data_IF_502128582680
#
_entry.id   IF_502128582680
#
_cell.length_a   1.000
_cell.length_b   1.000
_cell.length_c   1.000
_cell.angle_alpha   90.00
_cell.angle_beta   90.00
_cell.angle_gamma   90.00
#
_symmetry.space_group_name_H-M   'P 1'
#
loop_
_entity.id
_entity.type
_entity.pdbx_description
1 polymer ?
#
# COMPACT_ATOMS: atom_id res chain seq x y z
N UNK A 1 11.60 -45.04 -6.44
CA UNK A 1 12.57 -44.36 -6.16
C UNK A 1 12.56 -42.79 -6.74
N UNK A 2 12.91 -42.27 -5.65
CA UNK A 2 13.03 -40.59 -6.22
C UNK A 2 14.57 -40.68 -6.56
N UNK A 3 14.97 -40.35 -8.22
CA UNK A 3 16.17 -40.41 -8.66
C UNK A 3 16.73 -38.67 -8.14
N UNK A 4 17.79 -39.07 -7.84
CA UNK A 4 18.73 -37.63 -7.03
C UNK A 4 18.67 -36.42 -7.67
N UNK A 5 18.32 -36.64 -9.49
CA UNK A 5 17.80 -35.47 -10.30
C UNK A 5 16.67 -34.72 -9.54
N UNK A 6 15.23 -35.24 -8.89
CA UNK A 6 14.30 -34.53 -8.57
C UNK A 6 14.19 -33.88 -7.33
N UNK A 7 15.35 -34.03 -6.52
CA UNK A 7 15.50 -33.73 -4.95
C UNK A 7 16.55 -32.08 -5.41
N UNK A 8 17.42 -31.97 -6.37
CA UNK A 8 18.19 -30.85 -6.97
C UNK A 8 17.22 -30.21 -7.65
N UNK A 9 16.52 -30.70 -8.25
CA UNK A 9 15.40 -29.70 -9.14
C UNK A 9 13.81 -28.98 -8.01
N UNK A 10 13.63 -29.84 -7.04
CA UNK A 10 12.73 -29.43 -5.79
C UNK A 10 13.94 -28.44 -5.38
N UNK A 11 14.97 -28.78 -4.57
CA UNK A 11 15.60 -27.69 -4.31
C UNK A 11 16.00 -26.08 -4.78
N UNK A 12 16.66 -26.47 -6.44
CA UNK A 12 16.22 -25.59 -6.98
C UNK A 12 15.36 -24.12 -6.92
N UNK A 13 14.12 -24.83 -7.10
CA UNK A 13 12.93 -24.17 -7.00
C UNK A 13 12.19 -23.57 -6.38
N UNK A 14 12.37 -24.25 -4.96
CA UNK A 14 12.50 -23.24 -3.54
C UNK A 14 13.27 -22.28 -3.51
N UNK A 15 14.83 -22.57 -3.59
CA UNK A 15 15.45 -21.31 -3.80
C UNK A 15 15.27 -20.22 -4.62
N UNK A 16 14.80 -20.89 -5.77
CA UNK A 16 14.19 -19.28 -6.50
C UNK A 16 12.85 -18.75 -6.34
N UNK A 17 11.94 -19.44 -5.95
CA UNK A 17 10.61 -18.80 -4.92
C UNK A 17 11.17 -17.82 -4.03
N UNK A 18 12.26 -18.12 -3.14
CA UNK A 18 12.40 -17.74 -2.10
C UNK A 18 13.54 -15.77 -3.13
N UNK A 19 13.44 -16.48 -3.78
CA UNK A 19 14.50 -15.14 -4.36
C UNK A 19 13.04 -14.07 -5.10
N UNK A 20 12.74 -14.80 -5.72
CA UNK A 20 11.32 -14.42 -6.29
C UNK A 20 10.30 -13.32 -5.22
N UNK A 21 10.40 -13.81 -4.47
CA UNK A 21 9.26 -13.40 -3.00
C UNK A 21 10.04 -12.12 -2.51
N UNK A 22 11.63 -12.28 -2.14
CA UNK A 22 12.80 -11.40 -2.00
C UNK A 22 12.30 -9.78 -2.81
N UNK A 23 12.75 -10.64 -4.35
CA UNK A 23 12.67 -9.22 -5.36
C UNK A 23 11.63 -8.62 -5.21
N UNK A 24 9.95 -9.36 -4.94
CA UNK A 24 8.93 -8.86 -5.24
C UNK A 24 8.34 -7.81 -3.73
N UNK A 25 9.20 -8.48 -2.69
CA UNK A 25 8.99 -7.32 -1.66
C UNK A 25 9.81 -6.28 -1.82
N UNK A 26 10.84 -6.07 -2.36
CA UNK A 26 11.92 -5.07 -3.34
C UNK A 26 11.44 -4.32 -4.01
N UNK A 27 9.82 -4.17 -4.50
CA UNK A 27 9.50 -3.52 -6.25
C UNK A 27 8.89 -2.33 -5.35
N UNK A 28 8.94 -1.91 -4.28
CA UNK A 28 8.14 -0.53 -3.84
C UNK A 28 6.40 -1.07 -3.51
N UNK A 29 5.78 -0.31 -2.73
CA UNK A 29 4.62 -0.49 -2.78
C UNK A 29 3.90 -1.01 -3.94
N UNK A 30 2.34 -1.60 -3.96
CA UNK A 30 1.77 -1.36 -5.66
C UNK A 30 1.32 -0.25 -5.39
N UNK A 31 0.65 -0.22 -7.17
CA UNK A 31 -0.28 0.95 -7.22
C UNK A 31 -1.27 1.44 -6.06
N UNK A 32 -1.31 2.39 -6.09
CA UNK A 32 -1.74 2.68 -4.85
C UNK A 32 -3.63 3.23 -4.97
N UNK A 33 -4.03 2.70 -5.80
CA UNK A 33 -5.27 3.10 -6.61
C UNK A 33 -6.60 2.39 -5.44
N UNK A 34 -6.37 1.55 -5.15
CA UNK A 34 -7.29 0.48 -4.17
C UNK A 34 -7.13 1.29 -3.19
N UNK A 35 -5.78 1.18 -2.26
CA UNK A 35 -5.94 2.27 -1.13
C UNK A 35 -6.42 3.35 -1.01
N UNK A 36 -6.27 4.06 -2.10
CA UNK A 36 -7.07 5.50 -2.57
C UNK A 36 -8.40 5.48 -2.34
N UNK A 37 -8.97 4.25 -2.80
CA UNK A 37 -10.62 4.45 -3.30
C UNK A 37 -11.37 3.78 -1.81
N UNK A 38 -10.18 2.98 -1.14
CA UNK A 38 -10.91 2.93 0.33
C UNK A 38 -10.98 4.13 0.71
N UNK A 39 -9.86 4.55 1.42
CA UNK A 39 -9.44 5.96 1.75
C UNK A 39 -10.75 6.79 1.91
N UNK A 40 -10.78 6.53 0.43
CA UNK A 40 -11.68 7.94 0.39
C UNK A 40 -13.51 7.48 0.33
N UNK A 41 -13.76 6.30 0.52
CA UNK A 41 -14.84 5.95 0.82
C UNK A 41 -14.84 5.93 3.10
N UNK A 42 -14.05 5.81 3.21
CA UNK A 42 -13.63 6.35 4.81
C UNK A 42 -13.73 7.84 4.97
N UNK A 43 -13.14 8.78 4.59
CA UNK A 43 -13.66 10.13 4.49
C UNK A 43 -14.47 10.30 4.16
N UNK A 44 -15.72 9.73 3.02
CA UNK A 44 -16.87 10.39 2.80
C UNK A 44 -17.72 10.09 3.94
N UNK A 45 -17.43 8.72 4.69
CA UNK A 45 -18.27 8.41 5.66
C UNK A 45 -18.47 9.48 7.19
N UNK A 46 -16.82 9.74 7.42
CA UNK A 46 -16.31 10.39 8.44
C UNK A 46 -16.82 12.02 7.77
N UNK A 47 -16.79 12.47 6.70
CA UNK A 47 -17.26 13.85 6.71
C UNK A 47 -18.77 13.82 6.45
N UNK A 48 -19.31 13.08 5.86
CA UNK A 48 -20.40 13.09 4.75
C UNK A 48 -20.26 13.86 3.52
N UNK A 49 -19.29 14.49 3.63
CA UNK A 49 -19.15 14.87 1.71
C UNK A 49 -18.94 13.76 1.05
N UNK A 50 -18.93 14.11 0.18
CA UNK A 50 -18.89 13.16 -1.53
C UNK A 50 -17.82 13.98 -2.62
N UNK A 51 -17.43 15.19 -2.63
CA UNK A 51 -16.13 15.28 -2.87
C UNK A 51 -14.85 14.34 -2.75
N UNK A 52 -14.88 13.41 -3.44
CA UNK A 52 -13.57 12.35 -3.14
C UNK A 52 -12.62 13.12 -3.92
N UNK A 53 -11.90 14.02 -4.06
CA UNK A 53 -10.81 14.38 -4.02
C UNK A 53 -9.49 13.87 -3.33
N UNK A 54 -9.70 13.03 -3.47
CA UNK A 54 -8.37 11.75 -2.63
C UNK A 54 -6.88 11.60 -3.65
N UNK A 55 -5.81 11.67 -3.38
CA UNK A 55 -4.50 11.45 -4.00
C UNK A 55 -3.76 10.89 -3.21
N UNK A 56 -3.11 9.94 -3.76
CA UNK A 56 -2.46 8.73 -2.85
C UNK A 56 -0.95 8.75 -3.36
N UNK A 57 0.23 8.89 -2.79
CA UNK A 57 1.45 8.71 -3.59
C UNK A 57 2.44 7.73 -2.24
N UNK A 58 3.64 6.67 -2.83
CA UNK A 58 4.29 6.16 -1.51
C UNK A 58 5.02 7.28 -0.61
N UNK A 59 5.07 6.56 0.44
CA UNK A 59 5.85 7.55 1.48
C UNK A 59 6.70 6.22 2.40
N UNK A 60 7.66 6.22 2.08
CA UNK A 60 8.59 5.33 3.14
C UNK A 60 8.25 3.76 2.68
N UNK A 61 7.90 3.42 3.63
CA UNK A 61 7.31 1.68 3.74
C UNK A 61 5.91 1.46 3.20
N UNK A 62 4.94 2.77 3.08
CA UNK A 62 3.38 2.59 2.57
C UNK A 62 2.99 3.63 2.27
N UNK A 63 1.71 4.35 2.42
CA UNK A 63 1.71 5.47 1.42
C UNK A 63 0.71 6.55 2.31
N UNK A 64 0.89 7.30 1.84
CA UNK A 64 -0.25 8.83 2.48
C UNK A 64 -1.35 8.84 1.30
N UNK A 65 -2.55 8.88 2.01
CA UNK A 65 -3.98 9.19 1.11
C UNK A 65 -4.34 10.86 1.51
N UNK A 66 -3.96 11.81 0.94
CA UNK A 66 -4.74 12.96 0.97
C UNK A 66 -6.01 13.10 0.44
N UNK A 67 -7.06 13.21 1.30
CA UNK A 67 -9.05 13.92 1.31
C UNK A 67 -9.34 15.16 1.39
N UNK A 68 -9.67 15.69 0.32
CA UNK A 68 -10.61 16.66 1.03
C UNK A 68 -9.99 18.12 0.21
N UNK A 69 -10.24 19.37 0.32
CA UNK A 69 -9.51 20.53 0.05
C UNK A 69 -9.45 21.44 1.13
N UNK A 70 -8.66 22.53 0.94
CA UNK A 70 -8.43 23.34 2.44
C UNK A 70 -8.31 23.14 3.55
N UNK A 71 -9.14 23.52 4.44
CA UNK A 71 -9.29 23.28 5.77
C UNK A 71 -9.78 21.89 6.09
N UNK A 72 -10.46 21.47 5.38
CA UNK A 72 -11.19 19.63 5.50
C UNK A 72 -10.38 18.95 5.04
N UNK A 73 -8.85 19.15 4.92
CA UNK A 73 -7.99 18.26 4.11
C UNK A 73 -7.77 17.19 5.41
N UNK A 74 -7.73 16.13 4.92
CA UNK A 74 -6.98 14.70 6.25
C UNK A 74 -6.01 13.92 5.60
N UNK A 75 -4.65 13.97 5.69
CA UNK A 75 -4.09 12.79 5.21
C UNK A 75 -3.90 11.58 6.49
N UNK A 76 -4.00 10.60 5.50
CA UNK A 76 -4.36 9.13 5.71
C UNK A 76 -3.42 8.28 5.64
N UNK A 77 -2.32 7.92 5.97
CA UNK A 77 -0.63 7.58 6.56
C UNK A 77 -1.06 5.76 7.00
N UNK A 78 -0.48 5.11 5.77
CA UNK A 78 -1.36 3.93 6.10
C UNK A 78 -0.05 2.96 5.34
N UNK A 79 -0.02 1.70 5.94
CA UNK A 79 1.45 0.58 5.72
C UNK A 79 1.26 0.49 4.10
N UNK A 80 2.60 -0.33 4.06
CA UNK A 80 2.22 -1.22 2.31
C UNK A 80 0.85 -2.28 2.32
N UNK A 81 0.00 -2.29 3.02
CA UNK A 81 -1.21 -3.13 2.90
C UNK A 81 -2.62 -2.16 3.12
N UNK A 82 -1.99 -0.78 2.89
CA UNK A 82 -3.12 0.15 3.35
C UNK A 82 -3.53 0.28 4.84
N UNK A 83 -3.14 -0.31 5.39
CA UNK A 83 -3.75 0.01 7.49
C UNK A 83 -2.92 1.53 7.46
N UNK A 84 -4.13 2.10 8.53
CA UNK A 84 -3.72 3.17 9.02
C UNK A 84 -2.50 2.78 9.79
N UNK A 85 -1.95 3.71 9.84
CA UNK A 85 -0.67 3.95 10.68
C UNK A 85 -0.72 5.31 11.58
N UNK A 86 -1.28 6.45 10.44
CA UNK A 86 -1.81 7.70 11.13
C UNK A 86 -2.83 8.52 10.77
N UNK A 87 -3.10 9.46 11.53
CA UNK A 87 -3.77 10.51 10.52
C UNK A 87 -3.25 12.09 11.14
N UNK A 88 -3.11 12.57 10.27
CA UNK A 88 -3.19 14.26 10.14
C UNK A 88 -4.28 14.70 9.76
N UNK A 89 -4.60 15.73 10.16
CA UNK A 89 -5.55 17.14 9.91
C UNK A 89 -4.82 18.18 9.57
N UNK A 90 -5.60 18.70 8.01
CA UNK A 90 -4.03 19.64 7.54
C UNK A 90 -3.40 18.86 6.51
N UNK A 91 -3.20 18.83 5.38
CA UNK A 91 -2.65 18.39 4.18
C UNK A 91 -0.97 18.41 4.62
N UNK A 92 -0.17 17.86 3.83
CA UNK A 92 1.84 18.08 3.80
C UNK A 92 2.06 19.31 2.76
N UNK A 93 1.42 20.42 3.57
CA UNK A 93 1.75 21.48 3.19
C UNK A 93 1.04 22.54 3.80
N UNK A 94 1.43 23.17 5.33
CA UNK A 94 1.23 24.31 5.57
C UNK A 94 2.04 25.36 5.60
#
# INVERSE_FOLDING_TARGET
MIRKAHIVTLVALCGLSAVLGYRVAGMGPPDPSSIVADWASVYARETGRDDLHCAGWPEGQGYVVECGQGDDKVAYVTDMYGALVGRRAGGIGG
#
